data_IF_701709318159
#
_entry.id   IF_701709318159
#
_cell.length_a   1.000
_cell.length_b   1.000
_cell.length_c   1.000
_cell.angle_alpha   90.00
_cell.angle_beta   90.00
_cell.angle_gamma   90.00
#
_symmetry.space_group_name_H-M   'P 1'
#
loop_
_entity.id
_entity.type
_entity.pdbx_description
1 polymer ?
#
# COMPACT_ATOMS: atom_id res chain seq x y z
N UNK A 1 -7.48 -21.66 -36.71
CA UNK A 1 -6.10 -22.07 -37.13
C UNK A 1 -5.31 -22.41 -36.04
N UNK A 2 -4.11 -22.98 -36.46
CA UNK A 2 -3.03 -23.57 -35.44
C UNK A 2 -1.67 -23.24 -35.57
N UNK A 3 -0.48 -23.40 -34.54
CA UNK A 3 0.84 -22.75 -34.56
C UNK A 3 1.39 -24.05 -35.44
N UNK A 4 0.73 -24.96 -35.69
CA UNK A 4 1.88 -25.96 -36.73
C UNK A 4 2.03 -27.51 -35.69
N UNK A 5 1.83 -27.13 -34.64
CA UNK A 5 1.80 -28.39 -33.59
C UNK A 5 0.40 -28.59 -32.77
N UNK A 6 -0.61 -28.30 -33.59
CA UNK A 6 -1.94 -28.81 -33.26
C UNK A 6 -2.45 -27.89 -32.28
N UNK A 7 -1.84 -26.61 -31.53
CA UNK A 7 -2.45 -26.26 -30.62
C UNK A 7 -3.09 -25.02 -31.57
N UNK A 8 -4.34 -24.30 -31.50
CA UNK A 8 -5.10 -23.80 -31.47
C UNK A 8 -4.59 -22.28 -31.24
N UNK A 9 -4.12 -21.43 -32.24
CA UNK A 9 -3.81 -20.08 -32.32
C UNK A 9 -4.77 -19.03 -31.09
N UNK A 10 -4.08 -18.53 -29.91
CA UNK A 10 -4.47 -17.55 -28.92
C UNK A 10 -4.47 -18.35 -27.50
N UNK A 11 -3.96 -19.37 -27.62
CA UNK A 11 -4.19 -20.43 -26.29
C UNK A 11 -2.90 -20.40 -25.75
N UNK A 12 -3.47 -20.00 -24.52
CA UNK A 12 -2.59 -19.94 -23.23
C UNK A 12 -1.89 -20.64 -22.99
N UNK A 13 -0.07 -21.34 -23.60
CA UNK A 13 0.71 -22.39 -23.16
C UNK A 13 0.73 -22.39 -21.94
N UNK A 14 0.62 -23.63 -21.33
CA UNK A 14 1.44 -23.45 -19.82
C UNK A 14 3.28 -23.62 -20.07
N UNK A 15 3.62 -23.68 -20.88
CA UNK A 15 5.20 -23.56 -21.01
C UNK A 15 5.12 -22.80 -22.30
N UNK A 16 5.12 -21.64 -22.36
CA UNK A 16 5.25 -20.74 -23.68
C UNK A 16 7.18 -20.67 -23.92
N UNK A 17 7.22 -20.88 -24.64
CA UNK A 17 9.31 -21.02 -24.97
C UNK A 17 9.56 -20.17 -25.14
N UNK A 18 9.29 -18.56 -25.54
CA UNK A 18 9.39 -17.49 -25.64
C UNK A 18 9.46 -17.05 -23.98
N UNK A 19 9.01 -17.20 -22.78
CA UNK A 19 9.49 -17.38 -21.53
C UNK A 19 10.23 -18.06 -21.18
N UNK A 20 10.28 -19.24 -21.48
CA UNK A 20 11.44 -20.17 -20.98
C UNK A 20 12.66 -19.59 -20.99
N UNK A 21 12.63 -19.11 -22.20
CA UNK A 21 13.90 -18.77 -23.38
C UNK A 21 14.71 -17.74 -22.40
N UNK A 22 13.58 -16.36 -22.38
CA UNK A 22 13.97 -15.09 -21.08
C UNK A 22 14.15 -15.49 -19.99
N UNK A 23 13.28 -16.60 -19.35
CA UNK A 23 14.29 -17.19 -18.09
C UNK A 23 15.38 -17.52 -17.38
N UNK A 24 15.69 -18.46 -18.91
CA UNK A 24 16.95 -19.17 -18.59
C UNK A 24 17.78 -18.92 -19.59
N UNK A 25 17.89 -17.72 -20.40
CA UNK A 25 19.05 -17.05 -20.70
C UNK A 25 20.32 -16.70 -19.61
N UNK A 26 21.40 -16.95 -19.42
CA UNK A 26 22.55 -16.50 -18.95
C UNK A 26 22.63 -15.37 -18.87
N UNK A 27 22.96 -14.66 -20.10
CA UNK A 27 22.77 -12.97 -20.00
C UNK A 27 21.68 -12.39 -19.56
N UNK A 28 20.52 -13.00 -19.30
CA UNK A 28 19.75 -12.00 -18.76
C UNK A 28 19.29 -12.66 -17.05
N UNK A 29 20.21 -14.04 -16.59
CA UNK A 29 20.07 -14.52 -15.47
C UNK A 29 19.97 -12.81 -14.00
N UNK A 30 20.72 -11.96 -14.15
CA UNK A 30 20.47 -11.25 -13.55
C UNK A 30 19.56 -10.25 -13.49
N UNK A 31 18.75 -10.09 -14.66
CA UNK A 31 17.99 -9.03 -14.73
C UNK A 31 16.86 -9.26 -14.44
N UNK A 32 16.21 -8.02 -13.67
CA UNK A 32 14.68 -8.30 -13.32
C UNK A 32 13.52 -8.73 -14.03
N UNK A 33 12.58 -9.56 -13.88
CA UNK A 33 11.55 -9.58 -14.66
C UNK A 33 10.50 -9.62 -13.95
N UNK A 34 9.76 -8.22 -14.95
CA UNK A 34 7.85 -8.18 -13.95
C UNK A 34 7.09 -8.51 -15.26
N UNK A 35 6.15 -8.86 -14.98
CA UNK A 35 4.85 -9.03 -15.96
C UNK A 35 3.85 -8.56 -15.35
N UNK A 36 2.87 -7.59 -16.42
CA UNK A 36 1.38 -7.43 -16.31
C UNK A 36 1.21 -8.48 -16.85
N UNK A 37 0.47 -9.20 -15.96
CA UNK A 37 -0.11 -10.60 -16.15
C UNK A 37 -1.55 -11.29 -16.46
N UNK A 38 -2.01 -9.97 -17.54
CA UNK A 38 -3.19 -9.83 -18.53
C UNK A 38 -3.33 -9.51 -19.67
N UNK A 39 -4.62 -9.57 -20.05
CA UNK A 39 -4.30 -9.09 -21.70
C UNK A 39 -5.95 -8.65 -21.78
N UNK A 40 -6.33 -7.64 -22.88
CA UNK A 40 -7.52 -7.25 -23.41
C UNK A 40 -8.74 -7.73 -23.63
N UNK A 41 -8.81 -9.50 -23.49
CA UNK A 41 -9.38 -10.51 -23.88
C UNK A 41 -10.24 -11.04 -22.74
N UNK A 42 -9.27 -10.75 -21.63
CA UNK A 42 -9.87 -11.20 -20.31
C UNK A 42 -9.04 -12.26 -19.82
N UNK A 43 -8.36 -12.78 -20.17
CA UNK A 43 -7.13 -13.52 -19.83
C UNK A 43 -6.52 -13.25 -18.41
N UNK A 44 -6.37 -13.42 -17.30
CA UNK A 44 -5.44 -12.56 -16.27
C UNK A 44 -4.80 -14.17 -15.40
N UNK A 45 -3.18 -13.97 -15.70
CA UNK A 45 -2.35 -14.80 -15.15
C UNK A 45 -2.13 -14.22 -13.81
N UNK A 46 -2.91 -13.32 -13.03
CA UNK A 46 -2.06 -13.10 -11.62
C UNK A 46 -1.97 -14.21 -10.76
N UNK A 47 -0.91 -14.45 -9.76
CA UNK A 47 -0.61 -15.33 -8.77
C UNK A 47 -0.19 -16.72 -9.48
N UNK A 48 -0.01 -16.79 -10.77
CA UNK A 48 0.15 -18.02 -11.44
C UNK A 48 0.52 -17.66 -13.10
N UNK A 49 1.77 -16.28 -13.49
CA UNK A 49 2.30 -16.60 -14.58
C UNK A 49 3.51 -17.24 -14.69
N UNK A 50 3.77 -17.75 -15.77
CA UNK A 50 4.85 -18.76 -15.81
C UNK A 50 6.15 -18.09 -15.56
N UNK A 51 6.90 -18.86 -14.36
CA UNK A 51 7.67 -17.74 -13.78
C UNK A 51 9.01 -18.20 -13.38
N UNK A 52 9.22 -19.93 -13.81
CA UNK A 52 10.16 -20.70 -14.16
C UNK A 52 11.55 -20.54 -12.71
N UNK A 53 10.88 -20.89 -11.27
CA UNK A 53 11.54 -20.98 -10.18
C UNK A 53 11.83 -19.94 -9.64
N UNK A 54 10.51 -19.08 -9.72
CA UNK A 54 10.35 -17.74 -9.06
C UNK A 54 10.93 -16.57 -9.45
N UNK A 55 11.43 -16.39 -10.87
CA UNK A 55 12.16 -15.72 -11.76
C UNK A 55 11.51 -14.19 -12.09
N UNK A 56 9.99 -14.56 -12.00
CA UNK A 56 9.30 -13.21 -12.54
C UNK A 56 8.33 -12.94 -11.50
N UNK A 57 8.49 -11.30 -11.18
CA UNK A 57 7.31 -11.11 -10.36
C UNK A 57 6.51 -10.21 -11.17
N UNK A 58 5.46 -9.85 -10.59
CA UNK A 58 3.89 -9.38 -11.23
C UNK A 58 3.35 -8.20 -10.67
N UNK A 59 3.00 -7.55 -11.56
CA UNK A 59 1.65 -6.02 -10.52
C UNK A 59 0.63 -6.66 -10.19
N UNK A 60 0.82 -5.96 -8.98
CA UNK A 60 0.23 -7.14 -8.05
C UNK A 60 -1.41 -5.92 -8.18
N UNK A 61 -2.35 -6.44 -9.43
CA UNK A 61 -3.83 -5.86 -9.59
C UNK A 61 -4.64 -5.90 -8.39
N UNK A 62 -4.81 -7.01 -7.99
CA UNK A 62 -5.46 -7.74 -6.37
C UNK A 62 -5.61 -6.50 -5.28
N UNK A 63 -4.04 -6.32 -5.16
CA UNK A 63 -3.33 -5.06 -3.88
C UNK A 63 -4.05 -4.06 -4.12
N UNK A 64 -3.94 -3.34 -5.44
CA UNK A 64 -4.26 -2.10 -5.89
C UNK A 64 -6.03 -2.10 -5.20
N UNK A 65 -6.73 -2.83 -5.97
CA UNK A 65 -8.09 -3.40 -5.73
C UNK A 65 -8.37 -3.33 -4.12
N UNK A 66 -7.91 -4.10 -3.43
CA UNK A 66 -8.04 -4.44 -2.04
C UNK A 66 -7.62 -2.95 -1.41
N UNK A 67 -6.79 -2.58 -1.44
CA UNK A 67 -6.16 -1.52 -0.58
C UNK A 67 -7.23 -0.05 -0.78
N UNK A 68 -7.44 -0.07 -2.27
CA UNK A 68 -8.16 1.22 -2.34
C UNK A 68 -9.67 0.81 -1.62
N UNK A 69 -10.39 -0.54 -1.64
CA UNK A 69 -12.00 -0.73 -0.96
C UNK A 69 -11.50 -0.20 0.39
N UNK A 70 -10.73 -1.05 1.04
CA UNK A 70 -10.48 -1.20 2.41
C UNK A 70 -10.63 0.05 2.96
N UNK A 71 -9.69 1.14 2.45
CA UNK A 71 -9.04 2.16 3.03
C UNK A 71 -9.75 3.19 2.85
N UNK A 72 -10.74 2.87 1.40
CA UNK A 72 -12.43 3.79 1.37
C UNK A 72 -13.42 3.69 2.70
N UNK A 73 -12.99 2.63 3.29
CA UNK A 73 -14.50 1.65 4.33
C UNK A 73 -15.22 1.30 3.79
N UNK A 74 -14.65 0.78 2.86
CA UNK A 74 -15.90 -0.34 2.15
C UNK A 74 -15.92 -1.77 2.72
N UNK A 75 -17.46 -2.87 2.94
CA UNK A 75 -17.52 -3.70 3.28
C UNK A 75 -16.30 -5.15 3.27
N UNK A 76 -16.58 -6.16 3.77
CA UNK A 76 -15.63 -7.56 3.54
C UNK A 76 -13.72 -7.10 3.16
N UNK A 77 -13.68 -6.29 3.01
CA UNK A 77 -12.32 -5.91 2.86
C UNK A 77 -11.38 -6.24 3.74
N UNK A 78 -11.64 -6.34 4.87
CA UNK A 78 -10.55 -5.98 6.61
C UNK A 78 -9.52 -7.58 6.18
N UNK A 79 -10.12 -8.48 5.87
CA UNK A 79 -9.40 -9.98 5.50
C UNK A 79 -8.44 -10.03 4.35
N UNK A 80 -8.71 -9.38 3.31
CA UNK A 80 -8.00 -9.22 1.93
C UNK A 80 -6.62 -8.19 2.48
N UNK A 81 -7.24 -7.49 2.90
CA UNK A 81 -6.24 -6.12 3.31
C UNK A 81 -4.98 -6.48 4.38
N UNK A 82 -5.35 -7.45 5.24
CA UNK A 82 -4.48 -8.37 5.69
C UNK A 82 -3.70 -9.19 5.50
N UNK A 83 -3.77 -9.93 4.50
CA UNK A 83 -3.12 -10.21 3.81
C UNK A 83 -2.50 -9.91 2.51
N UNK A 84 -2.97 -8.57 1.64
CA UNK A 84 -2.16 -8.00 1.47
C UNK A 84 -0.84 -7.10 1.78
N UNK A 85 -1.22 -6.52 3.26
CA UNK A 85 -0.05 -6.47 3.78
C UNK A 85 0.93 -7.37 4.01
N UNK A 86 0.65 -8.93 4.37
CA UNK A 86 1.82 -9.72 4.78
C UNK A 86 2.63 -10.10 2.48
N UNK A 87 2.10 -9.26 1.75
CA UNK A 87 3.19 -9.53 0.35
C UNK A 87 1.54 -10.82 -0.23
N UNK A 88 1.07 -10.98 -0.39
CA UNK A 88 -0.33 -11.63 -0.76
C UNK A 88 -0.05 -13.49 -1.03
N UNK A 89 0.23 -13.60 0.32
CA UNK A 89 0.37 -15.23 0.18
C UNK A 89 -0.66 -15.89 -0.21
N UNK A 90 -2.04 -15.33 -0.29
CA UNK A 90 -2.84 -16.01 -0.74
C UNK A 90 -3.10 -16.22 -2.64
N UNK A 91 -2.03 -15.58 -3.08
CA UNK A 91 -1.79 -15.43 -4.38
C UNK A 91 -0.36 -16.03 -4.85
N UNK A 92 0.89 -15.97 -4.20
CA UNK A 92 1.93 -16.11 -4.54
C UNK A 92 2.76 -16.95 -3.49
N UNK A 93 2.19 -17.67 -2.38
CA UNK A 93 2.52 -19.11 -1.47
C UNK A 93 1.27 -19.66 -1.83
N UNK A 94 0.28 -19.67 -1.78
CA UNK A 94 -1.30 -20.51 -2.11
C UNK A 94 -0.74 -21.36 -3.64
N UNK A 95 -1.00 -22.72 -3.17
CA UNK A 95 -1.22 -23.78 -4.63
C UNK A 95 -2.61 -23.90 -4.91
N UNK A 96 -3.46 -23.39 -4.17
CA UNK A 96 -5.27 -23.37 -4.03
C UNK A 96 -5.16 -22.83 -5.53
N UNK A 97 -6.31 -22.72 -6.34
CA UNK A 97 -6.90 -22.67 -7.46
C UNK A 97 -8.07 -21.90 -7.00
N UNK A 98 -8.84 -20.93 -7.56
CA UNK A 98 -10.61 -20.42 -7.56
C UNK A 98 -11.21 -21.47 -8.54
N UNK A 99 -12.29 -21.86 -8.11
CA UNK A 99 -12.98 -22.80 -8.89
C UNK A 99 -13.25 -22.60 -10.55
N UNK A 100 -13.69 -21.30 -10.58
CA UNK A 100 -14.08 -20.38 -11.89
C UNK A 100 -12.92 -20.11 -12.57
N UNK A 101 -11.82 -20.21 -12.24
CA UNK A 101 -10.44 -19.24 -13.18
C UNK A 101 -9.90 -20.23 -13.77
N UNK A 102 -10.08 -20.66 -15.04
CA UNK A 102 -9.59 -21.53 -16.16
C UNK A 102 -8.06 -21.82 -16.39
N UNK A 103 -7.53 -20.56 -16.20
CA UNK A 103 -6.03 -20.38 -16.02
C UNK A 103 -5.44 -21.25 -14.96
N UNK A 104 -5.80 -20.49 -13.86
CA UNK A 104 -5.30 -21.67 -12.38
C UNK A 104 -5.84 -22.96 -12.08
N UNK A 105 -6.78 -23.24 -12.52
CA UNK A 105 -6.92 -24.44 -12.68
C UNK A 105 -6.35 -25.55 -13.87
N UNK A 106 -6.10 -25.11 -15.04
CA UNK A 106 -5.41 -25.72 -15.89
C UNK A 106 -3.76 -25.57 -15.82
N UNK A 107 -3.96 -24.60 -17.10
CA UNK A 107 -2.06 -24.89 -17.70
C UNK A 107 -1.13 -23.52 -16.37
N UNK A 108 -1.76 -22.76 -15.95
CA UNK A 108 -1.43 -22.07 -14.64
C UNK A 108 -1.29 -22.77 -13.98
N UNK A 109 -1.59 -23.92 -13.21
CA UNK A 109 -1.38 -24.75 -11.95
C UNK A 109 -0.48 -24.86 -11.60
N UNK A 110 0.62 -25.36 -12.11
CA UNK A 110 1.94 -25.98 -12.48
C UNK A 110 2.87 -24.08 -11.65
N UNK A 111 2.30 -23.04 -12.16
CA UNK A 111 3.21 -21.99 -11.40
C UNK A 111 2.38 -21.34 -10.15
N UNK A 112 1.11 -22.13 -9.54
CA UNK A 112 0.55 -21.30 -8.25
C UNK A 112 1.55 -21.74 -7.51
N UNK A 113 2.21 -21.21 -6.04
CA UNK A 113 3.00 -21.43 -4.59
C UNK A 113 4.25 -20.98 -5.22
N UNK A 114 5.52 -21.69 -4.26
CA UNK A 114 6.64 -21.60 -4.68
C UNK A 114 7.40 -20.67 -5.02
N UNK A 115 6.92 -19.04 -4.79
CA UNK A 115 7.01 -17.89 -4.99
C UNK A 115 7.26 -17.58 -3.42
N UNK A 116 7.93 -16.18 -3.31
CA UNK A 116 8.16 -15.37 -1.87
C UNK A 116 7.42 -14.08 -2.26
N UNK A 117 7.13 -13.18 -0.89
CA UNK A 117 6.34 -11.62 -1.25
C UNK A 117 7.43 -10.45 -2.54
N UNK A 118 8.01 -11.08 -2.56
CA UNK A 118 8.99 -10.38 -3.69
C UNK A 118 8.33 -10.74 -5.16
N UNK A 119 7.58 -11.39 -5.27
CA UNK A 119 7.06 -11.72 -7.04
C UNK A 119 5.91 -10.29 -6.62
N UNK A 120 5.60 -10.02 -5.50
CA UNK A 120 4.93 -8.85 -5.84
C UNK A 120 5.22 -7.87 -6.16
N UNK A 121 4.52 -7.37 -7.01
CA UNK A 121 4.42 -5.96 -6.79
C UNK A 121 3.72 -4.80 -6.76
N UNK A 122 3.64 -4.20 -5.55
CA UNK A 122 2.34 -3.70 -5.01
C UNK A 122 2.55 -2.24 -5.60
N UNK A 123 1.05 -1.75 -5.76
CA UNK A 123 1.22 -0.31 -6.32
C UNK A 123 -0.53 0.06 -5.93
N UNK A 124 -0.63 1.40 -5.70
CA UNK A 124 -2.34 1.57 -5.63
C UNK A 124 -2.78 2.64 -6.76
N UNK A 125 -1.72 2.88 -7.43
CA UNK A 125 -1.67 3.80 -8.84
C UNK A 125 -0.99 3.62 -9.89
N UNK A 126 -0.94 3.62 -11.01
CA UNK A 126 -0.29 3.78 -12.40
C UNK A 126 -0.46 4.68 -13.26
N UNK A 127 0.65 5.15 -13.96
CA UNK A 127 0.13 5.78 -14.98
C UNK A 127 -1.31 5.60 -15.69
N UNK A 128 -2.01 4.69 -15.97
CA UNK A 128 -2.95 4.00 -16.45
C UNK A 128 -3.86 4.58 -15.10
N UNK A 129 -4.76 4.73 -15.49
CA UNK A 129 -6.25 5.01 -14.31
C UNK A 129 -5.71 6.33 -13.54
N UNK A 130 -6.42 6.47 -12.16
CA UNK A 130 -6.43 7.70 -11.68
C UNK A 130 -4.88 7.89 -11.00
N UNK A 131 -4.53 9.26 -10.57
CA UNK A 131 -3.56 9.40 -9.74
C UNK A 131 -3.70 9.41 -8.40
N UNK A 132 -2.86 9.12 -6.81
CA UNK A 132 -3.58 9.21 -5.84
C UNK A 132 -4.30 10.28 -5.66
N UNK A 133 -3.85 11.46 -5.78
CA UNK A 133 -5.04 12.61 -5.67
C UNK A 133 -6.45 12.58 -6.07
N UNK A 134 -6.19 12.08 -7.59
CA UNK A 134 -7.58 12.26 -7.75
C UNK A 134 -8.43 10.64 -7.23
N UNK A 135 -7.90 9.75 -7.10
CA UNK A 135 -8.13 8.81 -6.58
C UNK A 135 -9.34 8.94 -4.95
N UNK A 136 -9.04 10.37 -4.46
CA UNK A 136 -9.50 10.32 -3.31
C UNK A 136 -10.58 11.74 -3.62
N UNK A 137 -10.47 12.47 -4.76
CA UNK A 137 -11.24 13.41 -5.41
C UNK A 137 -12.36 13.09 -6.51
N UNK A 138 -12.48 11.64 -7.03
CA UNK A 138 -13.35 11.81 -8.24
C UNK A 138 -14.13 10.24 -7.72
N UNK A 139 -14.92 10.19 -8.02
CA UNK A 139 -16.08 9.08 -7.68
C UNK A 139 -15.91 8.64 -9.76
N UNK A 140 -15.95 9.14 -10.46
CA UNK A 140 -16.51 8.99 -11.96
C UNK A 140 -14.99 9.24 -12.61
N UNK A 141 -15.09 8.97 -14.09
CA UNK A 141 -13.90 9.34 -14.44
C UNK A 141 -14.49 10.24 -15.28
N UNK A 142 -13.28 11.28 -15.80
CA UNK A 142 -13.64 12.60 -16.66
C UNK A 142 -12.50 12.60 -17.75
N UNK A 143 -12.36 11.76 -18.54
CA UNK A 143 -11.66 11.63 -20.04
C UNK A 143 -12.09 12.22 -21.27
N UNK A 144 -13.03 12.91 -20.86
CA UNK A 144 -13.95 13.95 -22.41
C UNK A 144 -12.66 14.53 -22.87
N UNK A 145 -11.55 14.84 -22.51
CA UNK A 145 -10.72 15.50 -23.55
C UNK A 145 -9.68 14.62 -24.32
N UNK A 146 -10.31 13.73 -23.62
CA UNK A 146 -9.42 12.20 -25.08
C UNK A 146 -10.23 11.84 -26.40
N UNK A 147 -11.38 12.37 -26.57
CA UNK A 147 -12.07 12.45 -27.78
C UNK A 147 -13.21 11.33 -28.25
N UNK A 148 -13.11 10.32 -26.83
CA UNK A 148 -13.94 8.71 -27.08
C UNK A 148 -14.93 8.71 -26.28
N UNK A 149 -15.39 10.56 -26.14
CA UNK A 149 -16.86 10.29 -25.38
C UNK A 149 -17.12 9.59 -23.69
N UNK A 150 -15.61 10.04 -23.30
CA UNK A 150 -15.62 9.18 -22.66
C UNK A 150 -15.89 7.83 -21.92
N UNK A 151 -15.87 6.88 -22.84
CA UNK A 151 -15.93 5.29 -23.21
C UNK A 151 -14.47 4.43 -22.68
N UNK A 152 -13.11 5.58 -23.09
CA UNK A 152 -11.99 5.35 -22.84
C UNK A 152 -11.72 5.09 -21.52
N UNK A 153 -10.67 4.25 -20.71
CA UNK A 153 -10.32 4.39 -19.41
C UNK A 153 -11.41 3.24 -18.37
N UNK A 154 -10.45 3.17 -17.40
CA UNK A 154 -11.31 2.13 -16.36
C UNK A 154 -12.68 2.38 -15.80
N UNK A 155 -13.64 2.34 -15.89
CA UNK A 155 -14.84 2.45 -15.14
C UNK A 155 -14.98 1.80 -13.65
N UNK A 156 -14.06 1.10 -13.25
CA UNK A 156 -14.33 0.32 -11.39
C UNK A 156 -13.24 0.98 -11.14
N UNK A 157 -12.77 2.40 -10.77
CA UNK A 157 -11.60 2.97 -9.90
C UNK A 157 -11.50 2.17 -8.38
N UNK A 158 -12.54 2.14 -8.04
CA UNK A 158 -12.70 1.57 -6.41
C UNK A 158 -12.58 3.13 -5.59
N UNK A 159 -12.69 4.24 -6.52
CA UNK A 159 -12.40 5.70 -5.77
C UNK A 159 -13.23 5.69 -4.87
N UNK A 160 -13.43 6.90 -3.87
CA UNK A 160 -14.02 7.70 -3.59
C UNK A 160 -13.27 9.19 -3.18
N UNK A 161 -14.70 10.26 -3.57
CA UNK A 161 -14.17 11.30 -3.80
C UNK A 161 -14.09 12.12 -2.08
N UNK A 162 -14.59 11.58 -1.23
CA UNK A 162 -14.11 11.97 -0.17
C UNK A 162 -15.31 13.20 0.56
N UNK A 163 -16.72 13.39 -0.28
CA UNK A 163 -17.57 14.49 0.11
C UNK A 163 -18.07 15.11 -0.97
N UNK A 164 -17.06 15.26 -1.73
CA UNK A 164 -17.33 16.28 -3.40
C UNK A 164 -16.52 16.10 -4.33
N UNK A 165 -17.01 16.14 -5.44
CA UNK A 165 -16.22 15.20 -6.80
C UNK A 165 -15.42 17.11 -7.15
N UNK A 166 -14.46 16.67 -7.37
CA UNK A 166 -13.21 17.39 -8.05
C UNK A 166 -13.33 18.58 -7.22
N UNK A 167 -12.37 19.63 -7.53
CA UNK A 167 -11.94 20.59 -6.43
C UNK A 167 -13.14 20.90 -5.78
N UNK A 168 -12.45 21.65 -4.26
CA UNK A 168 -13.45 22.06 -3.73
C UNK A 168 -13.27 22.66 -2.13
N UNK A 169 -14.01 23.58 -2.03
CA UNK A 169 -13.54 24.61 -0.61
C UNK A 169 -13.93 24.06 0.63
N UNK A 170 -14.36 23.12 0.75
CA UNK A 170 -15.05 22.42 2.35
C UNK A 170 -13.61 21.82 2.96
N UNK A 171 -13.64 22.82 4.39
CA UNK A 171 -12.02 22.13 4.73
C UNK A 171 -11.92 20.83 5.35
N UNK A 172 -13.42 20.28 5.16
CA UNK A 172 -13.63 19.11 6.08
C UNK A 172 -13.08 18.06 4.65
N UNK A 173 -13.44 18.06 4.01
CA UNK A 173 -13.22 16.97 2.42
C UNK A 173 -11.60 17.17 1.87
N UNK A 174 -11.21 18.86 2.05
CA UNK A 174 -9.35 18.86 1.90
C UNK A 174 -8.96 18.26 3.30
N UNK A 175 -9.17 18.19 4.33
CA UNK A 175 -8.65 17.36 5.21
C UNK A 175 -8.76 16.05 5.25
N UNK A 176 -10.00 15.33 4.76
CA UNK A 176 -9.88 13.62 4.53
C UNK A 176 -9.51 13.55 3.41
N UNK A 177 -8.59 14.23 2.31
CA UNK A 177 -8.25 13.91 1.09
C UNK A 177 -6.85 14.00 1.41
N UNK A 178 -6.25 14.77 2.24
CA UNK A 178 -4.94 14.52 2.97
C UNK A 178 -4.84 13.41 3.42
N UNK A 179 -6.01 13.04 4.35
CA UNK A 179 -5.48 11.70 5.25
C UNK A 179 -5.57 10.57 4.66
N UNK A 180 -6.17 10.58 3.69
CA UNK A 180 -6.63 9.36 2.80
C UNK A 180 -5.27 8.84 2.13
N UNK A 181 -4.82 10.07 0.99
CA UNK A 181 -2.95 10.17 0.33
C UNK A 181 -2.39 9.64 1.44
N UNK A 182 -2.23 10.13 2.59
CA UNK A 182 -1.46 9.24 3.19
C UNK A 182 -1.31 7.82 3.90
N UNK A 183 -2.98 7.04 4.09
CA UNK A 183 -3.09 6.09 4.44
C UNK A 183 -3.04 5.46 3.24
N UNK A 184 -2.76 5.38 2.21
CA UNK A 184 -3.02 4.68 1.12
C UNK A 184 -1.02 4.28 0.78
N UNK A 185 -0.36 5.81 1.01
CA UNK A 185 0.75 5.87 1.18
C UNK A 185 1.67 4.66 2.36
N UNK A 186 0.83 4.76 3.71
CA UNK A 186 1.12 4.35 4.79
C UNK A 186 0.97 2.76 4.36
N UNK A 187 0.10 2.21 3.57
CA UNK A 187 -0.49 0.76 3.03
C UNK A 187 0.66 0.37 2.63
N UNK A 188 0.58 1.06 0.89
CA UNK A 188 1.90 0.64 0.28
C UNK A 188 3.23 0.43 0.80
N UNK A 189 3.33 1.43 1.77
CA UNK A 189 4.65 0.89 2.33
C UNK A 189 5.23 0.26 3.23
N UNK A 190 4.18 -0.09 3.97
CA UNK A 190 4.31 -1.40 5.29
C UNK A 190 3.85 -3.02 4.59
N UNK A 191 3.35 -2.73 3.33
CA UNK A 191 3.03 -3.92 3.12
C UNK A 191 4.14 -4.71 2.66
N UNK A 192 4.44 -5.67 2.67
CA UNK A 192 5.57 -7.05 2.36
C UNK A 192 5.66 -6.86 1.18
N UNK A 193 6.70 -7.31 0.02
CA UNK A 193 6.71 -6.93 -0.92
C UNK A 193 7.39 -6.04 -1.61
N UNK A 194 7.54 -5.37 -3.31
CA UNK A 194 8.22 -4.63 -3.59
C UNK A 194 6.86 -3.04 -4.30
N UNK A 195 7.25 -2.22 -3.02
CA UNK A 195 6.01 -1.04 -3.54
C UNK A 195 6.51 -0.50 -4.98
N UNK A 196 5.70 -0.16 -6.03
CA UNK A 196 5.71 0.86 -6.93
C UNK A 196 5.32 2.14 -6.84
N UNK A 197 5.53 3.38 -6.96
CA UNK A 197 4.75 4.45 -6.82
C UNK A 197 4.86 5.00 -8.47
N UNK A 198 4.19 5.85 -8.41
CA UNK A 198 3.86 6.98 -9.85
C UNK A 198 4.13 7.71 -10.16
N UNK A 199 5.02 8.42 -10.94
CA UNK A 199 5.36 9.77 -11.13
C UNK A 199 4.48 10.47 -10.42
N UNK A 200 4.56 11.54 -9.70
CA UNK A 200 4.11 12.44 -9.01
C UNK A 200 2.97 12.61 -8.30
N UNK A 201 2.90 11.45 -7.81
CA UNK A 201 1.85 10.60 -6.63
C UNK A 201 2.18 10.76 -5.50
N UNK A 202 3.95 11.07 -5.22
CA UNK A 202 4.47 11.65 -4.31
C UNK A 202 4.43 13.25 -3.73
N UNK A 203 3.74 14.03 -4.66
CA UNK A 203 3.31 15.57 -4.25
C UNK A 203 1.60 15.39 -4.71
N UNK A 204 1.19 14.72 -4.72
CA UNK A 204 -0.12 15.00 -5.16
C UNK A 204 -0.53 15.32 -6.29
N UNK A 205 0.19 14.90 -7.69
CA UNK A 205 0.07 15.13 -8.81
C UNK A 205 -1.76 14.93 -9.17
N UNK A 206 -2.09 15.86 -10.12
CA UNK A 206 -3.69 15.56 -10.24
C UNK A 206 -3.67 15.50 -11.77
N UNK A 207 -4.68 14.76 -12.45
CA UNK A 207 -5.03 14.64 -13.32
C UNK A 207 -6.49 15.24 -13.64
N UNK A 208 -6.89 15.46 -12.64
CA UNK A 208 -8.19 16.79 -12.83
C UNK A 208 -9.31 15.61 -13.62
N UNK A 209 -9.51 14.53 -12.55
CA UNK A 209 -10.11 13.55 -13.20
C UNK A 209 -9.77 12.29 -14.67
N UNK A 210 -9.18 12.84 -15.32
CA UNK A 210 -9.19 11.98 -16.13
C UNK A 210 -7.85 10.88 -15.89
N UNK A 211 -8.96 9.27 -16.32
CA UNK A 211 -7.97 8.23 -15.55
C UNK A 211 -7.38 7.43 -16.57
N UNK A 212 -6.86 7.96 -18.07
CA UNK A 212 -6.76 7.52 -18.92
C UNK A 212 -5.76 8.47 -19.97
N UNK A 213 -4.99 9.09 -19.35
CA UNK A 213 -4.03 10.25 -20.09
C UNK A 213 -3.46 9.87 -21.34
N UNK A 214 -3.68 9.14 -22.33
CA UNK A 214 -2.77 8.01 -22.95
C UNK A 214 -2.33 9.18 -24.20
N UNK A 215 -3.38 10.12 -24.54
CA UNK A 215 -3.34 10.99 -26.08
C UNK A 215 -2.38 12.20 -25.69
N UNK A 216 -2.31 12.88 -24.09
CA UNK A 216 -1.32 14.25 -23.48
C UNK A 216 -0.09 14.45 -23.73
N UNK A 217 0.30 15.49 -24.72
CA UNK A 217 1.23 15.96 -24.62
C UNK A 217 1.40 17.19 -23.87
N UNK A 218 1.29 17.21 -22.58
CA UNK A 218 0.23 18.32 -21.57
C UNK A 218 1.00 18.21 -20.14
N UNK A 219 0.85 19.36 -19.04
CA UNK A 219 1.17 18.84 -18.22
C UNK A 219 0.20 17.95 -17.30
N UNK A 220 -1.11 17.42 -17.76
CA UNK A 220 -1.28 16.56 -16.82
C UNK A 220 -0.30 15.10 -17.11
N UNK A 221 0.32 15.03 -18.25
CA UNK A 221 1.54 14.05 -17.70
C UNK A 221 2.83 14.61 -17.48
N UNK A 222 3.68 15.79 -17.25
CA UNK A 222 4.63 16.27 -17.28
C UNK A 222 4.86 16.26 -15.58
N UNK A 223 5.66 16.22 -14.89
CA UNK A 223 6.24 16.34 -13.59
C UNK A 223 6.06 17.21 -13.28
N UNK A 224 5.43 18.18 -12.11
CA UNK A 224 5.25 19.19 -11.91
C UNK A 224 5.83 19.90 -10.61
N UNK A 225 7.50 19.97 -11.07
CA UNK A 225 8.58 21.18 -10.05
C UNK A 225 8.25 21.96 -9.02
N UNK A 226 7.16 22.75 -10.01
CA UNK A 226 6.56 23.99 -8.89
C UNK A 226 5.59 23.48 -8.05
N UNK A 227 5.06 22.38 -8.08
CA UNK A 227 3.72 21.97 -7.14
C UNK A 227 4.65 20.73 -6.21
N UNK A 228 5.55 20.03 -6.47
CA UNK A 228 6.32 19.43 -5.97
C UNK A 228 7.05 19.85 -4.58
N UNK A 229 7.96 21.18 -5.28
CA UNK A 229 8.68 21.72 -3.93
C UNK A 229 7.61 23.41 -3.40
N UNK A 230 6.43 23.33 -3.53
CA UNK A 230 5.78 23.86 -2.88
C UNK A 230 5.30 23.14 -1.64
N UNK A 231 4.70 22.21 -1.89
CA UNK A 231 4.90 20.76 -0.77
C UNK A 231 3.25 21.73 0.24
N UNK A 232 2.69 21.82 -0.72
CA UNK A 232 1.58 22.61 -0.17
C UNK A 232 0.53 21.23 1.10
N UNK A 233 0.82 21.29 2.24
CA UNK A 233 -0.17 20.27 3.75
C UNK A 233 1.10 19.48 3.79
N UNK A 234 2.49 19.47 3.07
CA UNK A 234 3.50 18.64 4.03
C UNK A 234 3.50 17.25 3.26
N UNK A 235 2.95 16.85 2.27
CA UNK A 235 2.81 15.16 1.56
C UNK A 235 3.91 14.56 1.09
N UNK A 236 4.76 15.56 0.76
CA UNK A 236 6.28 15.27 -0.03
C UNK A 236 6.51 14.96 0.89
N UNK A 237 7.00 15.98 1.71
CA UNK A 237 7.65 15.22 2.99
C UNK A 237 7.66 14.35 3.90
N UNK A 238 6.23 14.11 3.83
CA UNK A 238 5.44 12.46 4.41
C UNK A 238 5.95 11.21 3.61
N UNK A 239 5.40 11.52 2.26
CA UNK A 239 6.29 10.66 1.54
C UNK A 239 7.86 10.11 1.40
N UNK A 240 8.23 11.01 1.62
CA UNK A 240 9.92 10.97 1.37
C UNK A 240 10.46 10.40 2.58
N UNK A 241 9.67 10.26 4.17
CA UNK A 241 9.80 10.02 5.26
C UNK A 241 10.03 8.33 5.29
N UNK A 242 8.38 8.33 4.54
CA UNK A 242 7.69 6.50 4.71
C UNK A 242 8.99 5.68 3.46
N UNK A 243 9.08 6.19 2.66
CA UNK A 243 10.37 5.87 1.86
C UNK A 243 11.28 5.26 2.51
N UNK A 244 12.08 6.30 3.12
CA UNK A 244 13.26 6.08 4.18
C UNK A 244 13.29 5.26 5.72
N UNK A 245 11.98 5.66 6.32
CA UNK A 245 11.40 4.41 7.21
C UNK A 245 11.11 3.19 6.55
N UNK A 246 10.77 2.93 5.44
CA UNK A 246 10.62 1.20 4.63
C UNK A 246 12.32 0.64 4.63
N UNK A 247 12.85 1.84 3.95
CA UNK A 247 14.42 1.77 3.77
C UNK A 247 14.85 1.06 5.33
N UNK A 248 15.03 1.66 6.07
CA UNK A 248 15.88 1.37 7.36
C UNK A 248 14.77 0.06 8.47
N UNK A 249 13.82 -0.21 8.04
CA UNK A 249 13.28 -1.74 8.12
C UNK A 249 13.48 -2.80 7.83
N UNK A 250 14.51 -3.55 8.26
CA UNK A 250 14.40 -4.78 7.45
C UNK A 250 12.89 -5.89 8.17
N UNK A 251 12.52 -5.77 8.97
CA UNK A 251 11.37 -6.01 9.15
C UNK A 251 9.95 -6.12 8.14
N UNK A 252 10.45 -5.06 7.21
CA UNK A 252 9.49 -5.04 6.03
C UNK A 252 10.18 -5.26 4.57
N UNK A 253 11.47 -5.69 4.86
CA UNK A 253 11.90 -5.83 3.24
C UNK A 253 12.15 -7.38 3.35
N UNK A 254 11.19 -8.37 3.78
CA UNK A 254 11.42 -9.51 3.73
C UNK A 254 11.39 -10.34 2.39
N UNK A 255 12.38 -11.21 2.42
CA UNK A 255 12.46 -12.67 0.71
C UNK A 255 11.53 -13.83 1.32
N UNK A 256 10.84 -13.80 2.00
CA UNK A 256 9.64 -15.03 2.93
C UNK A 256 8.56 -14.89 3.42
N UNK A 257 7.52 -15.46 3.26
CA UNK A 257 6.14 -14.62 4.02
C UNK A 257 6.42 -15.27 5.69
N UNK A 258 5.66 -13.69 6.00
CA UNK A 258 5.61 -13.84 7.23
C UNK A 258 4.73 -14.76 7.59
N UNK A 259 4.98 -15.04 9.17
CA UNK A 259 4.36 -16.06 9.96
C UNK A 259 3.55 -15.68 10.92
N UNK A 260 2.90 -16.23 11.91
CA UNK A 260 2.48 -15.51 13.05
C UNK A 260 3.71 -15.41 14.29
N UNK A 261 4.47 -15.79 14.02
CA UNK A 261 5.59 -14.97 14.77
C UNK A 261 6.13 -14.12 14.30
N UNK A 262 5.88 -13.40 13.26
CA UNK A 262 6.82 -12.18 12.59
C UNK A 262 5.63 -11.26 12.89
N UNK A 263 4.24 -11.62 12.53
CA UNK A 263 2.83 -10.87 12.44
C UNK A 263 1.76 -10.89 13.46
N UNK A 264 1.47 -10.48 14.46
CA UNK A 264 0.48 -10.78 14.77
C UNK A 264 -0.84 -9.53 14.55
N UNK A 265 -2.31 -9.59 14.81
CA UNK A 265 -3.34 -9.03 14.05
C UNK A 265 -3.91 -8.78 15.25
N UNK A 266 -4.73 -7.14 16.00
CA UNK A 266 -5.15 -7.02 16.58
C UNK A 266 -6.64 -5.81 16.60
N UNK A 267 -7.22 -5.51 17.33
CA UNK A 267 -8.38 -5.05 16.98
C UNK A 267 -8.50 -3.71 17.95
N UNK A 268 -9.51 -2.94 18.56
CA UNK A 268 -9.54 -1.83 19.67
C UNK A 268 -8.89 -2.63 20.69
N UNK A 269 -8.85 -3.87 20.95
CA UNK A 269 -8.07 -4.73 21.84
C UNK A 269 -7.07 -5.53 21.48
N UNK A 270 -5.85 -5.73 22.48
CA UNK A 270 -4.95 -6.31 21.88
C UNK A 270 -5.96 -8.00 21.30
N UNK A 271 -5.14 -8.63 20.16
CA UNK A 271 -5.30 -10.16 20.09
C UNK A 271 -6.34 -10.38 19.28
N UNK A 272 -7.32 -9.21 19.61
CA UNK A 272 -9.02 -9.49 18.87
C UNK A 272 -9.12 -8.79 17.54
N UNK A 273 -8.90 -8.92 16.39
CA UNK A 273 -8.90 -8.77 14.98
C UNK A 273 -10.30 -8.64 14.84
N UNK A 274 -10.86 -7.69 14.36
CA UNK A 274 -12.17 -8.40 13.69
C UNK A 274 -12.35 -8.24 12.11
N UNK A 275 -12.32 -9.37 11.64
CA UNK A 275 -12.75 -10.25 10.16
C UNK A 275 -13.58 -10.00 9.93
N UNK A 276 -15.02 -9.28 10.52
CA UNK A 276 -16.61 -9.60 9.79
C UNK A 276 -16.53 -8.83 8.97
N UNK A 277 -17.85 -8.67 7.79
CA UNK A 277 -17.84 -8.04 6.55
C UNK A 277 -18.25 -6.33 6.89
N UNK A 278 -18.46 -6.39 8.03
CA UNK A 278 -18.47 -4.55 8.76
C UNK A 278 -17.47 -3.76 9.20
N UNK A 279 -16.10 -4.74 9.06
CA UNK A 279 -15.13 -4.40 9.94
C UNK A 279 -14.36 -3.19 8.88
N UNK A 280 -13.66 -2.12 9.95
CA UNK A 280 -13.14 -0.91 9.83
C UNK A 280 -11.75 -0.77 10.26
N UNK A 281 -10.93 -1.60 11.03
CA UNK A 281 -9.80 -1.79 11.64
C UNK A 281 -9.40 -3.04 11.53
N UNK A 282 -8.11 -2.50 10.92
CA UNK A 282 -6.92 -3.64 10.53
C UNK A 282 -5.80 -3.10 11.57
N UNK A 283 -5.11 -3.72 12.36
CA UNK A 283 -4.19 -3.34 13.28
C UNK A 283 -3.09 -4.95 13.21
N UNK A 284 -1.95 -4.49 13.39
CA UNK A 284 -0.66 -5.52 13.80
C UNK A 284 0.60 -4.59 14.49
N UNK A 285 0.73 -5.79 15.03
CA UNK A 285 2.45 -5.95 15.07
C UNK A 285 3.38 -6.28 14.40
N UNK A 286 4.35 -5.86 14.25
CA UNK A 286 5.49 -6.29 12.84
C UNK A 286 6.92 -6.78 13.85
N UNK A 287 7.23 -7.49 14.00
CA UNK A 287 8.52 -7.90 15.20
C UNK A 287 9.75 -7.95 14.10
N UNK A 288 10.89 -7.44 14.59
CA UNK A 288 12.34 -7.91 13.85
C UNK A 288 12.80 -8.62 13.95
N UNK A 289 12.17 -9.38 14.71
CA UNK A 289 13.28 -10.79 15.40
C UNK A 289 14.09 -10.70 16.26
N UNK A 290 14.59 -9.20 16.79
CA UNK A 290 15.28 -9.55 18.11
C UNK A 290 14.83 -8.10 18.87
N UNK A 291 12.96 -8.69 19.74
CA UNK A 291 13.05 -8.30 20.69
C UNK A 291 12.36 -6.48 19.93
N UNK A 292 11.94 -6.05 19.17
CA UNK A 292 11.70 -4.85 18.44
C UNK A 292 10.47 -5.18 17.71
N UNK A 293 9.99 -4.36 17.20
CA UNK A 293 8.88 -3.43 15.96
C UNK A 293 8.14 -2.65 16.06
N UNK A 294 7.30 -2.67 15.44
CA UNK A 294 6.05 -1.93 15.25
C UNK A 294 4.67 -2.36 14.98
N UNK A 295 3.76 -1.04 15.78
CA UNK A 295 2.77 -1.76 15.70
C UNK A 295 2.14 -0.65 14.53
N UNK A 296 1.21 -1.22 13.91
CA UNK A 296 1.11 -0.37 12.21
C UNK A 296 -0.89 -0.82 12.68
N UNK A 297 -1.90 0.46 12.58
CA UNK A 297 -3.30 0.62 12.33
C UNK A 297 -3.51 1.09 11.28
N UNK A 298 -4.38 0.84 10.94
CA UNK A 298 -5.42 1.72 9.63
C UNK A 298 -7.29 1.46 10.15
N UNK A 299 -7.71 2.97 10.85
CA UNK A 299 -8.97 2.59 10.91
C UNK A 299 -9.72 3.60 9.99
N UNK A 300 -10.55 2.64 9.21
CA UNK A 300 -11.26 3.07 7.61
C UNK A 300 -12.89 3.54 7.96
N UNK A 301 -13.00 3.55 9.33
CA UNK A 301 -14.48 3.58 9.92
C UNK A 301 -14.74 5.19 10.15
N UNK A 302 -16.17 5.68 9.82
CA UNK A 302 -16.11 7.15 9.55
C UNK A 302 -16.34 7.96 12.01
N UNK A 303 -16.05 6.59 12.63
CA UNK A 303 -15.77 7.20 13.84
C UNK A 303 -14.37 7.11 14.45
N UNK A 304 -13.71 7.92 15.23
CA UNK A 304 -12.90 7.81 16.40
C UNK A 304 -13.14 6.21 17.12
N UNK A 305 -11.49 6.40 17.12
CA UNK A 305 -11.43 5.04 18.35
C UNK A 305 -10.57 5.10 19.15
N UNK A 306 -10.63 4.04 20.35
CA UNK A 306 -9.57 4.06 21.33
C UNK A 306 -8.56 2.90 21.11
N UNK A 307 -7.75 2.36 20.79
CA UNK A 307 -6.94 1.27 20.86
C UNK A 307 -6.15 0.91 22.49
N UNK A 308 -6.30 -0.11 22.49
CA UNK A 308 -5.26 -0.44 23.91
C UNK A 308 -4.09 -1.54 23.07
N UNK A 309 -3.25 -0.83 23.31
CA UNK A 309 -2.06 -1.60 22.23
C UNK A 309 -1.44 -2.76 23.63
N UNK A 310 -0.86 -3.57 22.73
CA UNK A 310 -0.19 -4.78 23.41
C UNK A 310 0.84 -4.41 23.91
N UNK A 311 1.36 -4.82 25.52
CA UNK A 311 1.98 -4.35 25.73
C UNK A 311 3.39 -6.32 25.87
N UNK A 312 4.55 -4.89 25.47
CA UNK A 312 5.68 -5.72 25.39
C UNK A 312 6.41 -5.38 26.54
N UNK A 313 7.49 -6.77 27.48
CA UNK A 313 8.12 -6.80 28.73
C UNK A 313 8.90 -5.33 28.56
N UNK A 314 9.24 -4.45 29.17
CA UNK A 314 10.16 -2.91 29.08
C UNK A 314 10.15 -2.59 27.89
N UNK A 315 9.17 -2.31 27.70
CA UNK A 315 8.76 -1.02 26.04
C UNK A 315 7.94 -0.83 26.03
N UNK A 316 7.99 0.57 25.89
CA UNK A 316 6.69 1.31 25.37
C UNK A 316 6.36 1.45 23.94
N UNK A 317 5.21 1.72 23.13
CA UNK A 317 4.88 2.46 22.02
C UNK A 317 5.38 3.67 21.47
N UNK A 318 6.47 3.95 20.87
CA UNK A 318 6.62 5.84 20.76
C UNK A 318 6.14 5.88 19.15
N UNK A 319 5.67 7.25 18.66
CA UNK A 319 4.79 7.28 17.54
C UNK A 319 6.16 7.53 16.35
N UNK A 320 5.63 7.25 15.64
CA UNK A 320 6.34 7.58 14.15
C UNK A 320 5.62 8.40 13.45
N UNK A 321 4.09 7.48 13.14
CA UNK A 321 3.66 8.01 11.69
C UNK A 321 2.21 8.48 12.54
N UNK A 322 1.75 9.33 12.14
CA UNK A 322 -0.14 9.68 12.37
C UNK A 322 -0.50 10.40 11.74
N UNK A 323 -1.86 9.95 10.63
CA UNK A 323 -1.90 10.96 9.45
C UNK A 323 -3.39 11.70 9.88
N UNK A 324 -3.56 11.28 11.01
CA UNK A 324 -4.56 12.52 11.56
C UNK A 324 -4.21 13.73 12.30
N UNK A 325 -2.71 14.12 12.48
CA UNK A 325 -1.76 15.26 12.70
C UNK A 325 -1.86 16.02 11.13
N UNK A 326 -1.79 17.40 11.53
CA UNK A 326 -1.13 18.06 10.37
C UNK A 326 0.74 18.07 9.93
N UNK A 327 1.33 18.18 9.18
CA UNK A 327 2.54 18.40 8.42
C UNK A 327 3.03 19.35 9.84
N UNK A 328 4.21 19.39 10.55
CA UNK A 328 4.89 18.52 10.16
C UNK A 328 4.97 16.71 11.40
N UNK A 329 4.05 17.07 11.78
CA UNK A 329 3.78 15.80 13.22
C UNK A 329 2.99 14.32 12.79
N UNK A 330 2.66 14.71 11.19
CA UNK A 330 2.09 14.15 10.73
C UNK A 330 3.09 12.57 10.81
N UNK A 331 4.53 12.51 10.55
CA UNK A 331 5.72 12.31 10.61
C UNK A 331 7.09 12.64 11.42
N UNK A 332 7.44 12.24 12.71
CA UNK A 332 7.98 12.68 13.50
C UNK A 332 9.34 11.64 12.62
N UNK A 333 10.04 13.06 12.34
CA UNK A 333 11.75 12.33 12.20
C UNK A 333 12.03 13.91 12.27
N UNK A 334 13.55 13.86 12.67
CA UNK A 334 14.42 15.12 12.39
C UNK A 334 14.78 15.61 10.72
N UNK A 335 14.80 16.52 10.35
CA UNK A 335 15.02 17.10 9.05
C UNK A 335 15.16 18.64 8.86
N UNK A 336 14.53 19.06 7.82
CA UNK A 336 15.15 20.15 7.38
C UNK A 336 13.79 21.02 8.35
N UNK A 337 12.86 20.74 8.46
CA UNK A 337 11.74 20.92 9.13
C UNK A 337 11.17 21.08 10.76
N UNK A 338 11.86 19.63 11.45
CA UNK A 338 11.86 19.27 12.54
C UNK A 338 13.17 19.30 12.65
N UNK A 339 13.50 20.14 13.99
CA UNK A 339 14.65 19.98 14.61
C UNK A 339 15.06 18.65 15.44
N UNK A 340 15.76 18.12 16.27
CA UNK A 340 15.85 16.90 16.52
C UNK A 340 15.29 17.59 18.27
N UNK A 341 15.30 18.66 18.78
CA UNK A 341 14.72 19.12 20.34
C UNK A 341 13.18 18.68 20.14
N UNK A 342 12.94 19.37 18.89
CA UNK A 342 11.15 19.60 18.65
C UNK A 342 10.60 18.13 18.18
N UNK A 343 11.49 17.52 17.18
CA UNK A 343 11.30 15.72 17.70
C UNK A 343 11.13 15.40 18.92
N UNK A 344 11.85 15.29 19.63
CA UNK A 344 12.09 14.90 21.43
C UNK A 344 11.01 15.14 21.93
N UNK A 345 10.71 16.76 21.64
CA UNK A 345 9.46 17.24 22.54
C UNK A 345 7.97 16.89 21.91
N UNK A 346 8.35 16.31 20.99
CA UNK A 346 6.91 15.90 20.20
C UNK A 346 6.43 14.37 20.40
N UNK A 347 7.91 13.68 20.59
CA UNK A 347 7.82 12.53 20.99
C UNK A 347 7.31 12.35 22.69
N UNK A 348 8.21 13.09 23.38
CA UNK A 348 7.64 12.85 24.66
C UNK A 348 6.06 13.36 25.13
N UNK A 349 5.38 14.07 23.90
CA UNK A 349 3.91 14.58 24.28
C UNK A 349 3.21 13.06 23.98
N UNK A 350 3.50 12.51 23.31
CA UNK A 350 2.92 11.11 22.29
C UNK A 350 3.08 10.31 23.73
N UNK A 351 3.93 10.38 24.50
CA UNK A 351 4.08 9.14 25.55
C UNK A 351 3.40 9.28 26.23
N UNK A 352 2.42 10.09 26.65
CA UNK A 352 1.55 10.25 28.00
C UNK A 352 0.15 8.95 27.72
N UNK A 353 0.16 8.91 26.65
CA UNK A 353 -0.74 8.27 25.84
C UNK A 353 -0.48 6.62 25.75
N UNK A 354 0.89 6.34 25.20
CA UNK A 354 1.35 5.12 25.10
C UNK A 354 1.48 4.35 26.38
N UNK A 355 2.41 4.88 27.28
CA UNK A 355 3.26 4.87 28.82
C UNK A 355 1.50 3.62 29.33
N UNK A 356 0.28 4.07 29.09
CA UNK A 356 -0.79 3.62 29.64
C UNK A 356 -0.96 2.31 28.68
N UNK A 357 -0.28 1.93 27.25
CA UNK A 357 -0.89 1.40 26.23
C UNK A 357 -1.90 1.90 25.46
N UNK A 358 -2.43 2.81 25.46
CA UNK A 358 -3.68 3.61 24.90
C UNK A 358 -3.09 4.34 23.34
N UNK A 359 -3.69 4.07 22.42
CA UNK A 359 -3.45 4.93 21.42
C UNK A 359 -5.01 5.55 20.71
N UNK A 360 -5.11 6.79 20.30
CA UNK A 360 -6.42 7.71 20.09
C UNK A 360 -6.21 7.34 18.28
N UNK A 361 -7.26 7.41 17.46
CA UNK A 361 -6.91 7.35 15.80
C UNK A 361 -8.31 7.80 15.71
N UNK A 362 -8.71 8.89 14.62
CA UNK A 362 -9.55 9.92 14.53
C UNK A 362 -9.88 8.68 13.02
N UNK A 363 -11.21 8.88 12.52
CA UNK A 363 -12.00 8.63 11.51
C UNK A 363 -11.18 8.63 10.21
N UNK A 364 -10.71 7.92 9.49
CA UNK A 364 -10.15 7.48 8.48
C UNK A 364 -8.57 8.30 8.57
N UNK A 365 -7.95 7.24 9.30
CA UNK A 365 -6.54 7.53 10.23
C UNK A 365 -5.15 6.10 9.73
N UNK A 366 -3.90 6.29 9.35
CA UNK A 366 -3.50 5.24 10.09
C UNK A 366 -2.27 5.56 10.99
N UNK A 367 -1.73 4.96 11.67
CA UNK A 367 -1.00 5.15 12.62
C UNK A 367 -0.07 4.19 12.40
N UNK A 368 1.38 4.48 12.75
CA UNK A 368 2.54 3.60 12.90
C UNK A 368 2.99 4.51 14.36
N UNK A 369 3.18 3.22 15.44
CA UNK A 369 4.64 3.04 16.86
C UNK A 369 5.77 2.14 16.41
N UNK A 370 6.40 2.88 16.85
CA UNK A 370 7.79 1.99 17.05
C UNK A 370 7.92 1.37 18.86
N UNK A 371 8.06 -0.01 19.17
CA UNK A 371 8.76 -0.43 20.12
C UNK A 371 10.36 0.40 20.14
N UNK A 372 10.36 0.95 21.53
CA UNK A 372 11.77 1.63 22.16
C UNK A 372 11.41 0.86 23.67
N UNK A 373 12.47 1.18 24.45
CA UNK A 373 12.94 0.40 25.49
C UNK A 373 12.21 1.75 26.71
N UNK A 374 11.97 1.52 27.87
CA UNK A 374 10.71 2.16 28.76
C UNK A 374 11.68 2.94 29.37
N UNK A 375 13.34 2.69 29.55
CA UNK A 375 14.27 3.58 30.06
C UNK A 375 14.50 5.12 28.73
N UNK A 376 13.95 4.98 27.69
CA UNK A 376 14.32 5.88 26.83
C UNK A 376 13.38 6.84 27.04
N UNK A 377 11.88 6.29 27.93
CA UNK A 377 10.96 7.50 28.16
C UNK A 377 11.64 8.11 29.36
N UNK A 378 12.33 7.52 30.38
CA UNK A 378 13.20 8.28 31.41
C UNK A 378 13.47 9.23 31.12
N UNK A 379 14.78 9.12 30.34
CA UNK A 379 15.30 10.08 29.64
C UNK A 379 14.75 11.11 29.08
N UNK A 380 13.57 11.24 28.65
CA UNK A 380 12.87 12.31 27.75
C UNK A 380 11.96 12.95 28.70
N UNK A 381 11.91 12.47 30.39
CA UNK A 381 11.16 13.20 31.31
C UNK A 381 12.51 14.37 32.59
N UNK A 382 13.34 13.48 31.85
CA UNK A 382 14.44 14.78 32.60
C UNK A 382 14.53 15.71 32.22
N UNK A 383 14.25 17.11 32.96
CA UNK A 383 14.70 18.44 32.76
C UNK A 383 15.71 18.44 31.93
N UNK A 384 15.90 19.34 30.67
CA UNK A 384 17.38 19.98 30.40
C UNK A 384 17.76 20.89 31.69
N UNK A 385 19.19 20.45 31.85
CA UNK A 385 19.67 21.59 32.92
C UNK A 385 19.72 23.14 32.50
#
# INVERSE_FOLDING_TARGET
MTNGSGVPTGTPLADPPLIEMISEDPVLRNTKLIAEAWDCDGLNQVGAFPHYGGRWAEWNGRFRDTVRNFIKGMDGWAGPFASALCGSPDLYASTQAPETDWWSTNSGRRWRGNRTPTASINFITAHDGFTLADLVAYNDKHNQANGEGNQDGENHNNSWNCGEEGDTQKWNVKRLRQRQMRNLCVALLVAHGVPMITMGDEYAHTKRGNNNTYCHDDPLNWFNWEESEADEGGFQRFMRCMVNFRRSRPELLRSTFVGAKDVQWHGELPDSPDWSEASRLVACTINDGAGNGLYVAFNTGHTARALKLPKWPGKVWQRVADTSQLAPFDFLAADEVMSPKELARAQAASLMWSADHHAAMLPWSALILESVPESAVEAMKAPEP
#
